data_IF_860033343387
#
_entry.id   IF_860033343387
#
_cell.length_a   1.000
_cell.length_b   1.000
_cell.length_c   1.000
_cell.angle_alpha   90.00
_cell.angle_beta   90.00
_cell.angle_gamma   90.00
#
_symmetry.space_group_name_H-M   'P 1'
#
loop_
_entity.id
_entity.type
_entity.pdbx_description
1 polymer ?
#
# COMPACT_ATOMS: atom_id res chain seq x y z
N UNK A 1 7.64 19.94 -20.95
CA UNK A 1 6.12 19.71 -21.42
C UNK A 1 4.96 19.16 -20.40
N UNK A 2 4.03 20.18 -20.79
CA UNK A 2 2.83 20.50 -19.79
C UNK A 2 1.86 19.06 -20.50
N UNK A 3 2.03 17.94 -19.68
CA UNK A 3 1.15 16.94 -19.82
C UNK A 3 -0.32 17.63 -19.72
N UNK A 4 -1.29 17.32 -19.96
CA UNK A 4 -3.02 18.00 -20.01
C UNK A 4 -3.43 17.60 -18.59
N UNK A 5 -4.32 17.93 -18.26
CA UNK A 5 -4.78 17.35 -16.85
C UNK A 5 -5.59 15.90 -16.78
N UNK A 6 -6.17 15.91 -18.41
CA UNK A 6 -6.54 14.19 -18.62
C UNK A 6 -5.83 12.97 -18.92
N UNK A 7 -4.89 13.61 -19.71
CA UNK A 7 -3.76 12.49 -19.24
C UNK A 7 -3.10 12.39 -18.28
N UNK A 8 -2.70 13.21 -17.38
CA UNK A 8 -2.66 13.26 -16.23
C UNK A 8 -3.42 11.90 -15.13
N UNK A 9 -4.35 11.86 -15.28
CA UNK A 9 -5.87 11.26 -14.91
C UNK A 9 -5.73 9.76 -15.47
N UNK A 10 -5.45 9.76 -16.70
CA UNK A 10 -5.36 8.40 -17.43
C UNK A 10 -3.81 7.78 -17.28
N UNK A 11 -3.14 8.37 -16.84
CA UNK A 11 -1.69 7.79 -16.52
C UNK A 11 -1.87 7.22 -15.01
N UNK A 12 -2.73 8.04 -14.15
CA UNK A 12 -2.52 7.65 -12.74
C UNK A 12 -3.44 6.61 -12.36
N UNK A 13 -4.55 5.96 -12.86
CA UNK A 13 -5.41 4.99 -13.15
C UNK A 13 -4.96 3.76 -13.98
N UNK A 14 -4.05 3.99 -14.66
CA UNK A 14 -3.31 2.47 -15.70
C UNK A 14 -2.11 2.31 -15.08
N UNK A 15 -1.60 3.62 -14.24
CA UNK A 15 0.35 3.06 -14.23
C UNK A 15 0.18 2.72 -12.62
N UNK A 16 -0.80 3.69 -11.95
CA UNK A 16 -0.79 3.28 -10.20
C UNK A 16 -1.70 3.20 -9.54
N UNK A 17 -1.65 2.21 -8.54
CA UNK A 17 -2.16 1.62 -7.70
C UNK A 17 -2.30 2.87 -6.44
N UNK A 18 -2.97 3.18 -5.65
CA UNK A 18 -3.30 3.72 -4.48
C UNK A 18 -4.07 3.05 -3.27
N UNK A 19 -3.13 2.71 -1.91
CA UNK A 19 -3.21 2.75 -0.97
C UNK A 19 -3.51 3.77 0.22
N UNK A 20 -4.36 3.89 1.06
CA UNK A 20 -4.26 4.90 1.96
C UNK A 20 -4.52 4.14 3.54
N UNK A 21 -4.28 5.24 5.04
CA UNK A 21 -4.43 4.75 5.74
C UNK A 21 -6.18 4.83 6.34
N UNK A 22 -6.92 5.81 5.43
CA UNK A 22 -8.44 5.55 6.10
C UNK A 22 -9.59 4.69 4.85
N UNK A 23 -8.52 3.66 4.06
CA UNK A 23 -9.33 2.90 2.78
C UNK A 23 -9.85 3.26 2.19
N UNK A 24 -10.57 4.79 2.05
CA UNK A 24 -10.94 5.38 1.00
C UNK A 24 -11.62 4.33 0.73
N UNK A 25 -12.95 3.69 0.73
CA UNK A 25 -13.87 2.73 0.52
C UNK A 25 -15.11 3.50 0.23
N UNK A 26 -16.02 3.83 -0.98
CA UNK A 26 -17.48 4.14 -0.45
C UNK A 26 -18.45 3.27 0.14
N UNK A 27 -18.73 4.18 0.87
CA UNK A 27 -19.60 3.46 2.15
C UNK A 27 -21.10 2.36 1.76
N UNK A 28 -21.64 3.38 0.00
CA UNK A 28 -23.22 2.96 -0.24
C UNK A 28 -22.88 1.79 -1.36
N UNK A 29 -21.23 1.43 -1.50
CA UNK A 29 -20.48 0.88 -2.18
C UNK A 29 -20.31 -0.87 -1.96
N UNK A 30 -20.70 -2.05 -2.34
CA UNK A 30 -20.22 -3.16 -1.80
C UNK A 30 -18.66 -2.93 -1.84
N UNK A 31 -17.46 -4.05 -1.29
CA UNK A 31 -16.26 -4.04 -1.53
C UNK A 31 -16.20 -4.70 -2.94
N UNK A 32 -16.82 -5.49 -3.78
CA UNK A 32 -16.72 -5.74 -5.18
C UNK A 32 -16.91 -4.39 -5.72
N UNK A 33 -18.12 -3.90 -5.87
CA UNK A 33 -17.71 -2.15 -6.64
C UNK A 33 -16.54 -1.49 -5.89
N UNK A 34 -16.72 -1.01 -5.23
CA UNK A 34 -15.13 -0.49 -4.78
C UNK A 34 -13.76 -1.01 -5.29
N UNK A 35 -14.07 -2.32 -5.78
CA UNK A 35 -12.70 -3.00 -6.29
C UNK A 35 -13.21 -2.24 -7.90
N UNK A 36 -14.19 -2.41 -8.02
CA UNK A 36 -14.17 -2.44 -9.85
C UNK A 36 -13.76 -1.10 -10.31
N UNK A 37 -14.23 -0.12 -9.30
CA UNK A 37 -14.08 1.52 -9.48
C UNK A 37 -12.90 1.95 -10.72
N UNK A 38 -11.54 1.86 -10.54
CA UNK A 38 -10.97 2.03 -11.24
C UNK A 38 -11.11 1.56 -12.72
N UNK A 39 -11.76 0.39 -12.73
CA UNK A 39 -12.00 -0.38 -14.00
C UNK A 39 -12.72 -0.22 -14.80
N UNK A 40 -13.93 0.50 -14.06
CA UNK A 40 -15.58 1.11 -14.60
C UNK A 40 -15.01 1.98 -15.05
N UNK A 41 -14.01 3.61 -14.49
CA UNK A 41 -13.35 4.56 -15.11
C UNK A 41 -12.89 4.19 -16.20
N UNK A 42 -12.37 2.89 -16.65
CA UNK A 42 -11.38 2.92 -17.52
C UNK A 42 -12.25 2.56 -18.84
N UNK A 43 -13.49 2.07 -18.32
CA UNK A 43 -14.50 1.21 -19.93
C UNK A 43 -14.14 -0.29 -19.81
N UNK A 44 -13.82 -0.93 -18.72
CA UNK A 44 -13.36 -2.49 -19.04
C UNK A 44 -14.71 -3.15 -18.94
N UNK A 45 -14.58 -3.95 -19.90
CA UNK A 45 -15.81 -4.91 -19.91
C UNK A 45 -16.23 -5.48 -18.36
N UNK A 46 -17.47 -5.85 -17.82
CA UNK A 46 -17.95 -6.16 -16.70
C UNK A 46 -17.28 -7.59 -17.15
N UNK A 47 -17.42 -8.39 -18.14
CA UNK A 47 -16.65 -10.19 -17.57
C UNK A 47 -15.45 -9.94 -17.82
N UNK A 48 -14.46 -9.02 -18.14
CA UNK A 48 -13.57 -8.59 -17.62
C UNK A 48 -12.93 -8.61 -16.43
N UNK A 49 -13.73 -7.75 -16.05
CA UNK A 49 -13.73 -7.45 -13.92
C UNK A 49 -13.64 -8.46 -13.50
N UNK A 50 -15.05 -9.08 -13.77
CA UNK A 50 -15.15 -10.40 -13.26
C UNK A 50 -14.03 -11.43 -12.85
N UNK A 51 -13.55 -11.76 -14.12
CA UNK A 51 -12.26 -12.67 -14.58
C UNK A 51 -10.77 -12.04 -13.64
N UNK A 52 -10.66 -10.63 -13.89
CA UNK A 52 -9.74 -9.91 -12.62
C UNK A 52 -10.06 -9.64 -11.20
N UNK A 53 -10.67 -10.22 -10.41
CA UNK A 53 -11.58 -9.83 -9.46
C UNK A 53 -10.59 -11.73 -8.56
N UNK A 54 -11.18 -12.58 -9.11
CA UNK A 54 -10.88 -13.62 -8.48
C UNK A 54 -9.88 -13.96 -7.93
N UNK A 55 -8.90 -13.78 -9.28
CA UNK A 55 -7.06 -14.79 -8.27
C UNK A 55 -6.91 -13.50 -7.23
N UNK A 56 -7.20 -12.19 -7.00
CA UNK A 56 -6.81 -11.35 -6.12
C UNK A 56 -7.69 -11.43 -5.06
N UNK A 57 -8.67 -11.44 -5.03
CA UNK A 57 -9.86 -11.65 -4.06
C UNK A 57 -9.60 -12.82 -3.49
N UNK A 58 -9.20 -14.03 -4.08
CA UNK A 58 -8.30 -14.96 -3.16
C UNK A 58 -7.14 -15.39 -2.61
N UNK A 59 -6.19 -14.25 -3.46
CA UNK A 59 -5.01 -14.05 -2.47
C UNK A 59 -4.87 -13.31 -1.02
N UNK A 60 -6.19 -12.13 -1.55
CA UNK A 60 -5.89 -11.36 -0.13
C UNK A 60 -7.52 -12.03 0.68
N UNK A 61 -7.70 -12.76 0.75
CA UNK A 61 -8.59 -13.31 1.59
C UNK A 61 -9.90 -12.81 2.04
N UNK A 62 -10.20 -12.40 0.68
CA UNK A 62 -11.92 -11.49 0.91
C UNK A 62 -12.82 -12.30 -0.04
N UNK A 63 -12.84 -13.34 -0.69
CA UNK A 63 -13.79 -13.89 -2.06
C UNK A 63 -15.17 -13.75 -1.64
N UNK A 64 -14.88 -14.10 -0.09
CA UNK A 64 -16.21 -14.39 0.49
C UNK A 64 -17.03 -12.61 1.52
N UNK A 65 -16.04 -12.00 1.13
CA UNK A 65 -16.59 -10.49 1.54
C UNK A 65 -16.67 -9.51 0.89
N UNK A 66 -16.86 -10.27 -0.90
CA UNK A 66 -17.04 -9.02 -2.23
C UNK A 66 -18.44 -8.48 -2.33
N UNK A 67 -19.14 -9.36 -1.60
CA UNK A 67 -20.53 -8.69 -1.72
C UNK A 67 -21.12 -7.97 -0.42
N UNK A 68 -20.33 -7.66 0.75
CA UNK A 68 -20.54 -7.05 1.98
C UNK A 68 -19.94 -5.80 1.68
N UNK A 69 -20.46 -4.89 2.36
CA UNK A 69 -20.58 -3.28 2.69
C UNK A 69 -19.43 -2.62 3.12
N UNK A 70 -18.71 -1.72 3.50
CA UNK A 70 -17.52 -1.90 4.23
C UNK A 70 -17.64 -1.69 5.60
N UNK A 71 -19.01 -1.61 5.75
CA UNK A 71 -19.32 -0.53 7.00
C UNK A 71 -19.77 -2.52 7.81
N UNK A 72 -19.97 -3.55 6.99
CA UNK A 72 -20.31 -5.12 7.12
C UNK A 72 -18.86 -5.56 7.96
N UNK A 73 -17.57 -5.28 7.81
CA UNK A 73 -16.18 -5.85 8.08
C UNK A 73 -15.31 -5.39 8.37
N UNK A 74 -14.70 -5.89 9.23
CA UNK A 74 -13.28 -4.98 9.81
C UNK A 74 -12.13 -4.28 9.17
N UNK A 75 -11.50 -3.06 10.00
CA UNK A 75 -10.66 -2.56 9.47
C UNK A 75 -9.55 -3.56 8.08
N UNK A 76 -9.10 -4.33 9.01
CA UNK A 76 -8.10 -5.10 8.37
C UNK A 76 -8.73 -5.65 6.96
N UNK A 77 -10.44 -6.25 7.43
CA UNK A 77 -10.56 -6.52 5.71
C UNK A 77 -10.88 -5.43 4.20
N UNK A 78 -10.97 -3.92 5.15
CA UNK A 78 -11.28 -2.99 4.57
C UNK A 78 -9.99 -2.45 3.94
N UNK A 79 -8.79 -2.88 4.76
CA UNK A 79 -7.91 -2.46 3.99
C UNK A 79 -7.43 -3.38 2.74
N UNK A 80 -7.69 -4.79 2.89
CA UNK A 80 -7.43 -5.87 1.89
C UNK A 80 -8.47 -5.54 0.73
N UNK A 81 -9.51 -5.30 0.92
CA UNK A 81 -10.05 -4.45 -0.46
C UNK A 81 -9.85 -3.23 -1.01
N UNK A 82 -9.20 -2.14 -0.40
CA UNK A 82 -8.23 -1.45 -0.74
C UNK A 82 -6.78 -1.87 -1.57
N UNK A 83 -6.35 -2.60 -0.97
CA UNK A 83 -5.42 -3.28 -1.76
C UNK A 83 -6.05 -3.56 -3.12
N UNK A 84 -7.13 -4.63 -3.30
CA UNK A 84 -7.53 -5.14 -4.15
C UNK A 84 -7.99 -4.20 -5.05
N UNK A 85 -8.32 -3.37 -4.67
CA UNK A 85 -8.77 -2.30 -5.41
C UNK A 85 -7.29 -1.43 -6.47
N UNK A 86 -6.35 -1.15 -5.45
CA UNK A 86 -5.03 -1.08 -6.20
C UNK A 86 -4.62 -1.60 -7.10
N UNK A 87 -4.29 -3.20 -7.03
CA UNK A 87 -4.21 -3.67 -7.61
C UNK A 87 -4.82 -4.87 -9.17
N UNK A 88 -6.17 -4.35 -8.81
CA UNK A 88 -7.20 -4.58 -10.09
C UNK A 88 -6.55 -4.26 -11.79
N UNK A 89 -5.74 -2.77 -11.62
CA UNK A 89 -5.85 -2.13 -12.69
C UNK A 89 -4.49 -3.26 -13.20
N UNK A 90 -3.40 -3.90 -12.40
CA UNK A 90 -2.45 -4.41 -12.91
C UNK A 90 -1.32 -2.71 -13.04
N UNK A 91 -1.17 -2.29 -12.01
CA UNK A 91 -0.61 -0.88 -12.00
C UNK A 91 1.12 -1.29 -12.03
N UNK A 92 2.05 -0.68 -12.63
CA UNK A 92 3.12 -0.66 -12.48
C UNK A 92 3.99 -0.17 -11.23
N UNK A 93 3.26 0.73 -10.35
CA UNK A 93 3.77 1.20 -9.46
C UNK A 93 2.43 1.10 -8.06
N UNK A 94 1.99 0.86 -6.84
CA UNK A 94 1.95 0.56 -5.75
C UNK A 94 2.06 1.59 -5.03
N UNK A 95 1.51 2.98 -4.53
CA UNK A 95 1.80 3.66 -3.51
C UNK A 95 0.88 3.30 -2.25
N UNK A 96 1.75 3.18 -1.34
CA UNK A 96 1.21 2.83 0.22
C UNK A 96 1.44 4.38 0.76
N UNK A 97 0.48 5.31 1.34
CA UNK A 97 0.36 6.13 2.25
C UNK A 97 -0.06 5.34 3.56
N UNK A 98 0.66 5.39 5.04
CA UNK A 98 0.50 4.77 6.33
C UNK A 98 -0.18 3.75 6.11
N UNK A 99 -0.13 2.67 5.75
CA UNK A 99 -1.51 1.63 5.17
C UNK A 99 -1.61 0.36 6.77
N UNK A 100 -0.97 0.81 7.66
CA UNK A 100 -0.97 0.14 8.72
C UNK A 100 -1.95 1.00 9.77
N UNK A 101 -1.95 2.31 9.60
CA UNK A 101 -2.16 3.41 10.71
C UNK A 101 -3.68 3.49 11.40
N UNK A 102 -4.24 2.42 10.17
CA UNK A 102 -5.71 2.77 11.35
C UNK A 102 -6.07 0.78 11.63
N UNK A 103 -5.03 0.37 11.60
CA UNK A 103 -5.10 -1.37 11.76
C UNK A 103 -4.55 -1.76 12.90
N UNK A 104 -5.15 -2.89 13.95
CA UNK A 104 -4.44 -3.35 14.95
C UNK A 104 -3.45 -4.30 14.87
N UNK A 105 -2.76 -4.56 15.57
CA UNK A 105 -1.14 -5.30 15.53
C UNK A 105 -1.30 -6.30 14.26
N UNK A 106 -2.30 -7.74 14.93
CA UNK A 106 -2.71 -8.39 14.17
C UNK A 106 -2.95 -8.26 12.71
N UNK A 107 -3.85 -7.04 12.00
CA UNK A 107 -4.33 -7.06 11.04
C UNK A 107 -2.52 -6.36 10.26
N UNK A 108 -2.09 -5.12 11.00
CA UNK A 108 -0.87 -4.65 10.61
C UNK A 108 0.31 -5.98 10.11
N UNK A 109 0.46 -6.92 10.75
CA UNK A 109 1.37 -7.92 10.28
C UNK A 109 0.61 -9.00 9.21
N UNK A 110 -0.24 -9.15 9.14
CA UNK A 110 -0.97 -9.88 7.93
C UNK A 110 -0.86 -8.94 7.07
N UNK A 111 -1.46 -7.60 6.95
CA UNK A 111 -1.28 -6.83 5.93
C UNK A 111 0.55 -6.54 5.30
N UNK A 112 1.20 -6.77 6.29
CA UNK A 112 2.78 -6.74 5.80
C UNK A 112 3.74 -7.73 5.20
N UNK A 113 2.69 -8.95 5.57
CA UNK A 113 3.28 -10.27 5.06
C UNK A 113 2.83 -10.06 3.81
N UNK A 114 1.60 -9.64 3.78
CA UNK A 114 0.66 -9.91 2.35
C UNK A 114 1.61 -8.91 1.27
N UNK A 115 2.47 -7.51 2.10
CA UNK A 115 3.06 -6.93 0.48
C UNK A 115 4.27 -7.29 0.43
N UNK A 116 5.18 -8.25 1.37
CA UNK A 116 6.07 -8.89 1.19
C UNK A 116 6.09 -10.32 0.06
N UNK A 117 4.85 -10.53 -0.01
CA UNK A 117 4.37 -11.51 -0.61
C UNK A 117 3.89 -11.09 -2.29
N UNK A 118 3.31 -9.89 -2.34
CA UNK A 118 2.68 -9.09 -3.32
C UNK A 118 4.49 -8.78 -4.10
N UNK A 119 4.98 -8.14 -3.24
CA UNK A 119 6.44 -7.66 -3.97
C UNK A 119 7.27 -8.67 -4.30
N UNK A 120 7.52 -10.12 -3.81
CA UNK A 120 8.47 -11.12 -4.41
C UNK A 120 7.93 -11.59 -5.58
N UNK A 121 6.43 -11.62 -5.76
CA UNK A 121 5.86 -11.85 -6.79
C UNK A 121 6.17 -10.57 -8.67
N UNK A 122 6.95 -9.83 -8.15
CA UNK A 122 7.44 -8.38 -9.15
C UNK A 122 6.61 -7.17 -8.65
N UNK A 123 6.09 -7.00 -7.38
CA UNK A 123 5.05 -5.49 -7.82
C UNK A 123 6.12 -4.85 -6.96
N UNK A 124 6.13 -3.66 -7.69
CA UNK A 124 7.28 -2.49 -6.55
C UNK A 124 5.82 -2.23 -6.10
N UNK A 125 6.25 -1.89 -4.79
CA UNK A 125 5.78 -1.15 -3.56
C UNK A 125 6.63 -0.10 -3.10
N UNK A 126 5.99 1.42 -3.33
CA UNK A 126 6.77 2.64 -2.45
C UNK A 126 5.66 2.65 -1.09
N UNK A 127 6.36 2.77 -0.32
CA UNK A 127 5.49 2.89 1.35
C UNK A 127 5.94 4.04 1.86
N UNK A 128 5.02 4.84 2.87
CA UNK A 128 5.49 6.43 3.01
C UNK A 128 4.82 6.24 4.28
N UNK A 129 5.57 5.41 5.80
CA UNK A 129 5.27 5.05 7.25
C UNK A 129 5.59 5.94 8.28
N UNK A 130 5.92 6.22 8.83
CA UNK A 130 6.21 6.47 10.56
C UNK A 130 6.95 5.64 11.24
N UNK A 131 5.97 3.93 10.72
CA UNK A 131 6.31 2.62 11.89
C UNK A 131 7.31 2.08 11.28
N UNK A 132 8.64 2.28 12.44
CA UNK A 132 9.47 1.47 11.56
C UNK A 132 9.33 -0.09 11.84
N UNK A 133 8.35 -0.57 12.60
CA UNK A 133 8.25 -2.00 11.74
C UNK A 133 7.49 -2.19 10.27
N UNK A 134 6.42 -1.34 9.77
CA UNK A 134 6.11 -1.13 8.78
C UNK A 134 7.62 -0.91 7.66
N UNK A 135 8.48 -0.28 8.10
CA UNK A 135 9.36 0.23 7.05
C UNK A 135 10.27 -1.12 7.20
N UNK A 136 10.38 -2.09 8.20
CA UNK A 136 11.54 -3.40 8.46
C UNK A 136 10.81 -4.32 7.63
N UNK A 137 9.42 -4.54 7.13
CA UNK A 137 9.28 -4.79 5.74
C UNK A 137 10.18 -4.48 3.93
N UNK A 138 10.41 -3.45 4.13
CA UNK A 138 10.81 -2.92 2.73
C UNK A 138 12.24 -3.35 2.33
N UNK A 139 12.72 -3.52 1.33
CA UNK A 139 14.01 -4.09 0.46
C UNK A 139 14.67 -2.39 0.48
N UNK A 140 14.61 -1.73 0.31
CA UNK A 140 15.10 -0.72 0.49
C UNK A 140 14.51 0.48 1.47
N UNK A 141 15.05 1.36 2.37
CA UNK A 141 13.93 2.44 3.53
C UNK A 141 15.06 3.65 3.10
N UNK A 142 14.08 4.55 3.19
CA UNK A 142 14.60 6.09 2.64
C UNK A 142 14.45 6.77 3.33
N UNK A 143 15.45 7.57 4.64
CA UNK A 143 15.18 8.58 5.35
C UNK A 143 14.69 10.17 4.78
N UNK A 144 13.66 11.01 4.62
CA UNK A 144 13.60 11.92 4.39
C UNK A 144 13.66 12.88 5.60
N UNK A 145 14.17 14.28 5.30
CA UNK A 145 14.02 15.48 5.97
C UNK A 145 13.59 16.51 5.74
N UNK A 146 12.93 17.67 5.50
CA UNK A 146 12.97 18.71 4.78
C UNK A 146 13.19 18.54 3.48
N UNK A 147 12.41 17.43 2.44
CA UNK A 147 11.95 17.24 1.11
C UNK A 147 13.46 16.64 0.68
N UNK A 148 13.96 16.34 1.34
CA UNK A 148 15.34 15.83 1.25
C UNK A 148 15.84 13.77 1.67
N UNK A 149 16.39 13.41 0.62
CA UNK A 149 16.70 11.95 1.40
C UNK A 149 17.86 11.80 2.18
N UNK A 150 18.28 11.87 3.44
CA UNK A 150 19.45 12.22 3.76
C UNK A 150 20.32 10.80 4.49
N UNK A 151 19.58 9.85 4.46
CA UNK A 151 19.98 8.55 4.84
C UNK A 151 19.55 7.46 3.90
N UNK A 152 19.92 6.51 3.67
CA UNK A 152 19.30 5.21 3.18
C UNK A 152 19.45 3.84 4.13
N UNK A 153 19.07 2.81 3.75
CA UNK A 153 18.91 1.72 4.42
C UNK A 153 18.97 0.28 3.30
N UNK A 154 19.47 -0.52 3.04
CA UNK A 154 19.33 -1.24 1.87
C UNK A 154 19.11 -3.10 3.07
N UNK A 155 18.34 -3.53 2.85
CA UNK A 155 17.55 -4.74 3.30
C UNK A 155 19.10 -5.65 3.48
N UNK A 156 19.58 -6.12 2.18
CA UNK A 156 20.75 -7.21 1.88
C UNK A 156 19.55 -8.14 2.48
N UNK A 157 20.93 -9.29 3.39
CA UNK A 157 20.31 -10.38 3.97
C UNK A 157 19.71 -10.09 5.44
N UNK A 158 19.52 -9.16 5.64
CA UNK A 158 18.93 -8.73 6.94
C UNK A 158 17.33 -9.23 7.28
N UNK A 159 16.60 -9.84 8.72
CA UNK A 159 16.11 -10.82 8.97
C UNK A 159 15.16 -8.93 8.98
N UNK A 160 13.59 -9.02 9.50
CA UNK A 160 12.67 -8.00 9.54
C UNK A 160 13.09 -7.60 11.49
N UNK A 161 13.76 -8.35 11.93
CA UNK A 161 14.11 -7.87 13.33
C UNK A 161 15.27 -7.02 13.48
N UNK A 162 16.39 -7.85 12.37
CA UNK A 162 17.73 -7.26 12.22
C UNK A 162 17.65 -5.73 11.29
N UNK A 163 16.47 -5.41 10.46
CA UNK A 163 16.41 -4.06 9.95
C UNK A 163 15.19 -3.52 10.69
N UNK A 164 14.72 -3.68 11.93
CA UNK A 164 13.76 -2.85 12.71
C UNK A 164 15.09 -2.41 13.74
N UNK A 165 16.02 -3.12 14.14
CA UNK A 165 16.85 -2.62 15.25
C UNK A 165 17.49 -1.51 14.38
N UNK A 166 18.34 -1.77 12.95
CA UNK A 166 18.99 -1.11 12.32
C UNK A 166 18.28 0.59 12.24
N UNK A 167 17.11 0.56 11.68
CA UNK A 167 16.39 2.05 11.45
C UNK A 167 16.07 2.23 12.63
N UNK A 168 15.89 1.63 13.64
CA UNK A 168 15.66 2.47 15.42
C UNK A 168 16.95 2.88 15.50
N UNK A 169 18.15 2.29 15.33
CA UNK A 169 19.19 2.84 15.64
C UNK A 169 19.57 4.21 15.12
N UNK A 170 19.55 4.35 13.50
CA UNK A 170 19.08 5.13 12.65
C UNK A 170 18.21 6.41 13.22
N UNK A 171 17.31 6.35 13.50
CA UNK A 171 15.91 7.08 13.88
C UNK A 171 16.90 7.92 15.13
N UNK A 172 17.41 7.36 16.12
CA UNK A 172 17.93 7.60 17.44
C UNK A 172 18.71 8.46 17.05
N UNK A 173 20.01 8.28 16.54
CA UNK A 173 21.03 9.06 16.00
C UNK A 173 20.74 10.26 15.16
N UNK A 174 19.52 10.20 14.28
CA UNK A 174 19.09 11.95 13.47
C UNK A 174 18.21 12.57 14.43
N UNK A 175 17.68 12.14 15.53
CA UNK A 175 16.39 12.75 16.66
C UNK A 175 17.92 13.69 17.90
N UNK A 176 18.76 12.88 18.01
CA UNK A 176 19.86 13.34 19.19
C UNK A 176 20.86 14.22 18.29
N UNK A 177 21.19 13.89 16.77
CA UNK A 177 22.41 14.98 16.13
C UNK A 177 21.47 16.18 15.68
N UNK A 178 20.64 16.44 15.62
CA UNK A 178 19.96 18.21 15.97
C UNK A 178 20.40 19.03 16.40
N UNK A 179 20.82 18.23 17.89
CA UNK A 179 20.66 19.72 19.12
C UNK A 179 21.86 19.97 19.47
N UNK A 180 22.98 19.86 18.38
CA UNK A 180 24.83 20.52 18.67
C UNK A 180 24.74 21.60 17.29
N UNK A 181 23.93 22.31 17.38
CA UNK A 181 24.11 23.34 16.54
C UNK A 181 23.06 24.57 16.87
N UNK A 182 23.21 24.70 17.64
CA UNK A 182 23.09 27.03 18.52
C UNK A 182 23.92 27.16 19.18
#
# INVERSE_FOLDING_TARGET
MSVKEKEISAFRRNHLGFVFQDFNLLDNFSLKDNIFLPLVLSGVDYREMEQRIQPIAQKLGIRDLLEKYPYEVSGGQKQRAAVARALITRPELVLADEPTGALDSKATDSLLNLFSQINAEGQTIVMVTHSTKAASHANRILFIKDGEVFHQIYRGNATNEQLYVKISDALTVLTTGGEEHE
#
